data_IF_027980057205
#
_entry.id   IF_027980057205
#
_cell.length_a   1.000
_cell.length_b   1.000
_cell.length_c   1.000
_cell.angle_alpha   90.00
_cell.angle_beta   90.00
_cell.angle_gamma   90.00
#
_symmetry.space_group_name_H-M   'P 1'
#
loop_
_entity.id
_entity.type
_entity.pdbx_description
1 polymer ?
#
# COMPACT_ATOMS: atom_id res chain seq x y z
N UNK A 1 19.68 5.70 3.22
CA UNK A 1 18.67 6.26 2.83
C UNK A 1 17.47 5.29 3.69
N UNK A 2 16.82 5.68 4.36
CA UNK A 2 15.81 5.56 4.85
C UNK A 2 15.01 4.93 3.75
N UNK A 3 14.66 3.62 4.21
CA UNK A 3 13.75 2.82 3.59
C UNK A 3 11.94 3.38 3.21
N UNK A 4 11.71 3.87 4.00
CA UNK A 4 10.80 4.68 4.26
C UNK A 4 10.71 5.58 3.22
N UNK A 5 11.66 6.54 3.23
CA UNK A 5 11.20 7.83 2.49
C UNK A 5 11.47 7.27 0.66
N UNK A 6 12.29 5.95 0.49
CA UNK A 6 12.16 5.15 -0.88
C UNK A 6 10.66 4.91 -0.71
N UNK A 7 9.91 4.61 -0.10
CA UNK A 7 8.41 4.10 -0.48
C UNK A 7 7.34 5.31 -0.61
N UNK A 8 7.68 6.51 -0.42
CA UNK A 8 7.04 7.96 0.03
C UNK A 8 7.80 8.39 -1.90
N UNK A 9 8.69 8.37 -2.14
CA UNK A 9 9.09 8.86 -3.41
C UNK A 9 8.75 7.87 -4.40
N UNK A 10 8.29 6.56 -4.30
CA UNK A 10 7.72 5.55 -5.38
C UNK A 10 6.71 5.71 -5.14
N UNK A 11 5.92 5.63 -4.58
CA UNK A 11 4.04 6.24 -4.53
C UNK A 11 3.86 7.60 -4.93
N UNK A 12 4.94 8.22 -4.62
CA UNK A 12 4.54 10.10 -5.48
C UNK A 12 4.96 9.54 -7.18
N UNK A 13 5.94 8.49 -7.60
CA UNK A 13 6.20 8.46 -8.95
C UNK A 13 4.92 7.46 -9.42
N UNK A 14 4.18 6.32 -8.70
CA UNK A 14 3.23 6.03 -9.42
C UNK A 14 1.71 6.88 -9.36
N UNK A 15 1.78 7.73 -8.81
CA UNK A 15 0.58 8.59 -8.07
C UNK A 15 0.58 9.62 -9.51
N UNK A 16 2.16 10.10 -10.17
CA UNK A 16 2.25 10.97 -11.34
C UNK A 16 2.39 10.05 -12.76
N UNK A 17 2.48 9.05 -12.26
CA UNK A 17 1.93 7.78 -13.66
C UNK A 17 0.64 7.79 -14.09
N UNK A 18 -0.29 7.63 -12.85
CA UNK A 18 -1.99 7.96 -12.76
C UNK A 18 -2.16 8.70 -13.38
N UNK A 19 -1.88 9.63 -13.17
CA UNK A 19 -2.38 11.09 -13.76
C UNK A 19 -2.11 11.16 -15.54
N UNK A 20 -0.75 10.70 -15.68
CA UNK A 20 -0.74 10.85 -17.04
C UNK A 20 -0.96 9.65 -17.49
N UNK A 21 -1.57 9.04 -17.61
CA UNK A 21 -2.48 7.80 -17.90
C UNK A 21 -3.92 7.89 -18.09
N UNK A 22 -4.25 9.25 -17.30
CA UNK A 22 -5.67 8.99 -16.38
C UNK A 22 -6.33 7.88 -16.26
N UNK A 23 -5.40 7.25 -15.35
CA UNK A 23 -6.33 6.78 -14.57
C UNK A 23 -6.43 7.34 -12.87
N UNK A 24 -7.78 6.78 -12.48
CA UNK A 24 -8.17 6.96 -10.55
C UNK A 24 -7.68 6.37 -10.30
N UNK A 25 -7.63 5.16 -10.33
CA UNK A 25 -6.57 4.24 -8.81
C UNK A 25 -5.75 3.44 -9.67
N UNK A 26 -4.98 2.56 -8.92
CA UNK A 26 -4.57 1.51 -8.46
C UNK A 26 -5.08 0.38 -7.90
N UNK A 27 -5.15 -0.49 -7.94
CA UNK A 27 -5.55 -1.23 -6.78
C UNK A 27 -4.60 -2.39 -6.64
N UNK A 28 -3.48 -2.83 -5.66
CA UNK A 28 -2.73 -4.17 -5.47
C UNK A 28 -3.52 -4.55 -4.08
N UNK A 29 -4.07 -6.25 -4.61
CA UNK A 29 -4.89 -6.86 -3.47
C UNK A 29 -3.96 -8.41 -3.42
N UNK A 30 -3.34 -8.30 -2.28
CA UNK A 30 -2.86 -9.57 -2.23
C UNK A 30 -2.88 -10.31 -0.80
N UNK A 31 -2.65 -11.60 -0.49
CA UNK A 31 -2.58 -12.13 0.87
C UNK A 31 -1.57 -13.30 0.78
N UNK A 32 -1.04 -13.24 2.21
CA UNK A 32 0.18 -14.20 2.39
C UNK A 32 1.44 -14.01 2.24
N UNK A 33 2.09 -12.93 1.58
CA UNK A 33 2.66 -12.57 0.93
C UNK A 33 4.38 -13.08 1.31
N UNK A 34 4.15 -13.06 2.61
CA UNK A 34 5.78 -14.22 2.75
C UNK A 34 5.56 -15.50 1.85
N UNK A 35 4.52 -16.10 1.67
CA UNK A 35 4.64 -17.09 0.71
C UNK A 35 4.00 -17.05 -0.37
N UNK A 36 3.80 -16.25 -0.87
CA UNK A 36 2.96 -15.50 -2.43
C UNK A 36 3.36 -13.89 -2.50
N UNK A 37 4.97 -13.78 -2.77
CA UNK A 37 4.96 -12.47 -3.00
C UNK A 37 4.81 -11.94 -4.12
N UNK A 38 4.26 -10.55 -4.30
CA UNK A 38 4.07 -9.53 -5.01
C UNK A 38 5.14 -8.63 -5.05
N UNK A 39 5.94 -8.64 -6.34
CA UNK A 39 7.06 -8.18 -6.19
C UNK A 39 6.44 -6.52 -6.32
N UNK A 40 5.46 -6.07 -6.34
CA UNK A 40 5.29 -4.35 -5.86
C UNK A 40 5.04 -3.69 -4.94
N UNK A 41 4.82 -4.90 -3.73
CA UNK A 41 4.71 -4.62 -2.56
C UNK A 41 6.51 -3.92 -2.03
N UNK A 42 7.70 -4.32 -2.60
CA UNK A 42 8.61 -3.53 -2.11
C UNK A 42 9.12 -2.08 -2.74
N UNK A 43 8.10 -1.65 -3.78
CA UNK A 43 7.61 -0.34 -3.85
C UNK A 43 6.77 0.18 -2.91
N UNK A 44 5.96 0.04 -2.66
CA UNK A 44 4.52 0.35 -2.19
C UNK A 44 4.57 0.32 -0.87
N UNK A 45 5.32 -0.53 -0.50
CA UNK A 45 4.78 -1.50 0.99
C UNK A 45 6.16 -1.32 1.89
N UNK A 46 7.12 -2.05 1.70
CA UNK A 46 8.51 -2.82 1.49
C UNK A 46 8.43 -3.73 2.90
N UNK A 47 7.32 -4.53 3.42
CA UNK A 47 7.26 -5.40 4.47
C UNK A 47 6.16 -6.28 3.42
N UNK A 48 5.78 -7.03 4.14
CA UNK A 48 4.88 -8.36 3.64
C UNK A 48 3.49 -8.28 5.17
N UNK A 49 2.62 -9.00 4.01
CA UNK A 49 1.10 -8.78 4.79
C UNK A 49 0.95 -10.31 5.11
N UNK A 50 0.01 -10.39 6.36
CA UNK A 50 -0.28 -12.17 6.44
C UNK A 50 -1.72 -11.85 5.66
N UNK A 51 -2.79 -11.21 6.02
CA UNK A 51 -3.68 -11.05 6.05
C UNK A 51 -4.23 -10.42 4.35
N UNK A 52 -5.51 -10.32 4.07
CA UNK A 52 -6.11 -10.00 2.98
C UNK A 52 -6.06 -8.40 3.04
N UNK A 53 -5.19 -8.16 2.42
CA UNK A 53 -4.85 -6.56 2.22
C UNK A 53 -4.90 -6.10 1.04
N UNK A 54 -5.86 -4.35 0.91
CA UNK A 54 -5.36 -3.63 -0.17
C UNK A 54 -4.72 -2.63 -0.17
N UNK A 55 -4.00 -2.11 -1.59
CA UNK A 55 -3.27 -0.89 -1.48
C UNK A 55 -3.84 -0.47 -2.66
N UNK A 56 -4.38 1.12 -2.49
CA UNK A 56 -5.07 1.96 -2.89
C UNK A 56 -4.26 3.26 -3.59
N UNK A 57 -3.69 3.25 -4.64
CA UNK A 57 -2.81 4.36 -4.74
C UNK A 57 -4.35 5.11 -6.24
N UNK A 58 -4.44 6.32 -5.48
CA UNK A 58 -5.15 6.98 -6.54
C UNK A 58 -4.18 8.87 -6.90
N UNK A 59 -4.87 9.23 -8.00
CA UNK A 59 -3.93 10.17 -9.07
C UNK A 59 -4.37 11.44 -8.57
N UNK A 60 -5.41 11.53 -7.13
CA UNK A 60 -5.46 12.81 -6.42
C UNK A 60 -4.53 12.80 -5.38
N UNK A 61 -3.57 11.54 -5.02
CA UNK A 61 -2.50 11.96 -3.91
C UNK A 61 -3.20 11.01 -2.68
N UNK A 62 -4.30 10.90 -2.55
CA UNK A 62 -4.86 10.46 -1.40
C UNK A 62 -4.79 8.86 -1.77
N UNK A 63 -4.12 8.80 -0.94
CA UNK A 63 -4.34 7.02 -0.79
C UNK A 63 -4.39 5.85 0.39
N UNK A 64 -4.79 4.66 0.14
CA UNK A 64 -5.68 4.09 1.24
C UNK A 64 -4.96 2.54 1.08
N UNK A 65 -4.96 2.07 2.66
CA UNK A 65 -4.52 0.87 3.06
C UNK A 65 -5.47 0.26 3.59
N UNK A 66 -6.15 -0.85 3.30
CA UNK A 66 -6.86 -1.81 3.87
C UNK A 66 -6.28 -2.89 4.37
N UNK A 67 -5.94 -2.62 5.72
CA UNK A 67 -5.04 -4.64 6.21
C UNK A 67 -5.50 -4.68 7.51
N UNK A 68 -4.71 -6.09 8.03
CA UNK A 68 -4.91 -6.31 9.34
C UNK A 68 -4.25 -6.31 10.40
N UNK A 69 -5.18 -5.57 11.32
CA UNK A 69 -4.75 -4.55 12.17
C UNK A 69 -3.57 -4.81 12.85
N UNK A 70 -2.39 -5.82 13.25
CA UNK A 70 -1.14 -5.46 13.70
C UNK A 70 0.11 -5.45 12.70
N UNK A 71 -0.74 -5.32 10.86
CA UNK A 71 -0.22 -4.50 10.34
C UNK A 71 -0.26 -3.18 9.79
N UNK A 72 -1.97 -2.74 10.52
CA UNK A 72 -1.62 -0.83 10.31
C UNK A 72 -0.87 -0.09 11.34
N UNK A 73 -0.24 -0.36 12.66
CA UNK A 73 0.43 0.85 12.96
C UNK A 73 1.67 0.44 11.72
N UNK A 74 2.31 -0.32 11.47
CA UNK A 74 3.35 -0.27 10.30
C UNK A 74 3.52 0.41 9.08
N UNK A 75 1.96 0.38 8.68
CA UNK A 75 2.01 0.83 7.05
C UNK A 75 1.62 2.49 7.73
N UNK A 76 1.14 2.91 8.45
CA UNK A 76 1.12 4.58 9.38
C UNK A 76 2.31 4.88 9.48
N UNK A 77 3.45 3.52 9.87
CA UNK A 77 4.76 4.63 10.02
C UNK A 77 5.54 5.10 8.86
N UNK A 78 5.02 4.09 7.66
CA UNK A 78 5.49 4.94 6.42
C UNK A 78 5.11 5.92 5.77
N UNK A 79 4.39 6.84 6.80
CA UNK A 79 3.79 7.70 6.09
C UNK A 79 3.63 7.99 4.72
N UNK A 80 3.27 7.02 3.59
CA UNK A 80 2.91 7.13 2.59
C UNK A 80 1.25 6.77 2.01
N UNK A 81 0.51 6.67 2.97
CA UNK A 81 -1.08 6.27 3.17
C UNK A 81 -1.48 7.22 3.96
N UNK A 82 -2.39 8.07 3.33
CA UNK A 82 -3.16 8.96 4.06
C UNK A 82 -4.29 8.41 5.11
N UNK A 83 -4.91 7.09 4.01
CA UNK A 83 -5.76 6.64 5.40
C UNK A 83 -5.26 4.95 5.06
N UNK A 84 -5.73 4.80 7.14
CA UNK A 84 -4.86 3.30 7.06
C UNK A 84 -6.27 2.84 8.02
N UNK A 85 -6.82 1.56 6.97
CA UNK A 85 -8.49 0.86 7.54
C UNK A 85 -7.80 -0.46 8.09
N UNK A 86 -7.83 -0.52 9.38
CA UNK A 86 -7.03 -1.78 10.07
C UNK A 86 -8.37 -2.51 10.49
N UNK A 87 -8.42 -3.95 10.14
CA UNK A 87 -9.72 -4.74 10.39
C UNK A 87 -9.24 -5.97 11.57
N UNK A 88 -10.43 -6.37 12.19
CA UNK A 88 -10.34 -7.34 13.46
C UNK A 88 -10.66 -8.62 12.74
N UNK A 89 -11.60 -8.77 11.77
CA UNK A 89 -12.11 -9.80 11.56
C UNK A 89 -12.18 -9.76 10.40
N UNK A 90 -11.64 -10.92 9.54
CA UNK A 90 -11.61 -11.24 8.08
C UNK A 90 -13.19 -10.83 7.43
N UNK A 91 -12.36 -10.72 5.82
CA UNK A 91 -14.06 -11.09 5.32
C UNK A 91 -14.18 -12.54 4.70
N UNK A 92 -15.29 -13.03 5.23
CA UNK A 92 -15.62 -14.60 5.01
C UNK A 92 -16.85 -14.47 4.99
#
# INVERSE_FOLDING_TARGET
MDDQKLIQEKIAQATDILREFDIDVWLTFVRETPLSPDPVLDFILGQHVTWHSAFLISRQGQHTAIVGHYDAENVRNLGAYNQIVGYHQGIG
#
